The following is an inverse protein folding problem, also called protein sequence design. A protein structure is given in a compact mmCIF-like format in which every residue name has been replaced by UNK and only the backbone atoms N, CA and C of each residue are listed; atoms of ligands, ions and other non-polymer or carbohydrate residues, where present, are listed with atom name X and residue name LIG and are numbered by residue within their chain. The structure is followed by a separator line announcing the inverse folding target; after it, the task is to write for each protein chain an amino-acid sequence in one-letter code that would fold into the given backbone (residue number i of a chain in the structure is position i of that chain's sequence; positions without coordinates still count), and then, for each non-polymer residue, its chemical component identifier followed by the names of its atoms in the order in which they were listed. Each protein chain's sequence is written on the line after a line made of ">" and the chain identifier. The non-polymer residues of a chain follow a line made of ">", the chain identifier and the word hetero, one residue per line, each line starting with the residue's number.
data_IF_152254080130
#
_entry.id   IF_152254080130
#
_cell.length_a   1.000
_cell.length_b   1.000
_cell.length_c   1.000
_cell.angle_alpha   90.00
_cell.angle_beta   90.00
_cell.angle_gamma   90.00
#
_symmetry.space_group_name_H-M   'P 1'
#
loop_
_entity.id
_entity.type
_entity.pdbx_description
1 polymer ?
#
# COMPACT_ATOMS: atom_id res chain seq x y z
N UNK A 1 65.80 45.34 -20.87
CA UNK A 1 64.11 45.20 -20.78
C UNK A 1 64.29 44.38 -21.98
N UNK A 2 64.55 42.98 -21.79
CA UNK A 2 63.68 41.53 -21.23
C UNK A 2 63.49 41.29 -22.56
N UNK A 3 62.72 39.73 -22.59
CA UNK A 3 63.53 38.59 -22.46
C UNK A 3 63.72 37.46 -23.27
N UNK A 4 64.07 36.56 -23.18
CA UNK A 4 65.15 35.67 -24.06
C UNK A 4 63.92 34.49 -24.15
N UNK A 5 64.48 34.22 -25.89
CA UNK A 5 64.54 32.45 -26.39
C UNK A 5 64.46 31.39 -25.71
N UNK A 6 63.64 30.59 -25.95
CA UNK A 6 63.52 29.16 -26.31
C UNK A 6 62.02 28.67 -26.47
N UNK A 7 61.71 27.96 -27.26
CA UNK A 7 62.09 26.93 -27.94
C UNK A 7 61.95 25.63 -27.60
N UNK A 8 61.57 24.60 -28.50
CA UNK A 8 61.16 23.02 -28.31
C UNK A 8 60.50 22.59 -27.43
N UNK A 9 59.64 21.68 -27.46
CA UNK A 9 58.99 20.67 -28.51
C UNK A 9 58.10 19.67 -27.99
N UNK A 10 56.89 19.69 -28.59
CA UNK A 10 56.19 18.25 -28.84
C UNK A 10 55.51 17.57 -27.51
N UNK A 11 54.27 17.07 -27.65
CA UNK A 11 53.94 16.09 -28.37
C UNK A 11 52.38 16.07 -28.20
N UNK A 12 51.45 15.66 -28.89
CA UNK A 12 49.87 15.56 -28.89
C UNK A 12 49.39 14.31 -27.47
N UNK A 13 48.32 14.38 -26.82
CA UNK A 13 47.34 13.51 -26.84
C UNK A 13 46.20 14.40 -26.49
N UNK A 14 45.04 13.37 -26.89
CA UNK A 14 43.45 14.02 -26.77
C UNK A 14 43.15 13.38 -25.70
N UNK A 15 41.52 13.79 -25.52
CA UNK A 15 40.64 13.57 -24.91
C UNK A 15 39.77 14.18 -23.61
N UNK A 16 38.79 14.59 -23.03
CA UNK A 16 38.04 14.32 -22.25
C UNK A 16 38.10 14.77 -20.71
N UNK A 17 37.20 16.27 -20.81
CA UNK A 17 36.39 15.95 -19.38
C UNK A 17 34.76 16.76 -19.69
N UNK A 18 33.76 16.10 -19.90
CA UNK A 18 32.46 16.38 -19.56
C UNK A 18 32.07 15.95 -18.20
N UNK A 19 31.86 16.46 -17.11
CA UNK A 19 31.73 15.83 -15.68
C UNK A 19 30.97 16.91 -15.19
N UNK A 20 30.42 18.23 -14.98
CA UNK A 20 29.49 18.90 -14.18
C UNK A 20 28.30 19.20 -14.90
N UNK A 21 27.58 18.31 -15.05
CA UNK A 21 25.83 18.33 -15.42
C UNK A 21 24.76 17.28 -14.99
N UNK A 22 24.73 16.53 -14.10
CA UNK A 22 23.98 15.74 -14.06
C UNK A 22 23.27 15.64 -12.52
N UNK A 23 23.30 16.82 -11.86
CA UNK A 23 22.74 17.01 -10.73
C UNK A 23 21.32 17.84 -10.24
N UNK A 24 21.16 18.33 -11.12
CA UNK A 24 20.00 19.36 -11.15
C UNK A 24 19.08 18.69 -12.49
N UNK A 25 19.24 17.88 -12.87
CA UNK A 25 17.95 17.05 -13.92
C UNK A 25 17.67 15.39 -13.00
N UNK A 26 17.86 15.11 -11.93
CA UNK A 26 17.39 14.47 -11.31
C UNK A 26 15.52 14.87 -10.49
N UNK A 27 16.17 16.33 -10.16
CA UNK A 27 14.85 16.67 -9.62
C UNK A 27 14.12 17.40 -10.44
N UNK A 28 14.01 17.59 -11.74
CA UNK A 28 13.30 18.12 -12.82
C UNK A 28 12.54 16.72 -13.63
N UNK A 29 13.62 15.70 -13.75
CA UNK A 29 12.54 14.51 -14.06
C UNK A 29 12.14 13.81 -13.10
N UNK A 30 11.44 13.90 -11.73
CA UNK A 30 10.83 13.63 -10.95
C UNK A 30 9.31 14.43 -10.71
N UNK A 31 10.08 15.93 -11.40
CA UNK A 31 8.48 16.29 -11.47
C UNK A 31 8.25 16.50 -12.87
N UNK A 32 8.58 15.56 -13.90
CA UNK A 32 7.62 15.52 -14.85
C UNK A 32 6.44 14.02 -14.61
N UNK A 33 6.28 13.55 -13.50
CA UNK A 33 5.31 12.72 -12.96
C UNK A 33 4.40 13.47 -12.25
N UNK A 34 4.50 14.49 -11.76
CA UNK A 34 3.63 15.31 -11.25
C UNK A 34 2.21 15.69 -12.25
N UNK A 35 1.07 15.09 -11.98
CA UNK A 35 0.27 15.30 -12.91
C UNK A 35 -0.42 13.88 -13.93
N UNK A 36 0.05 12.72 -13.90
CA UNK A 36 -0.11 11.49 -14.57
C UNK A 36 -0.84 10.18 -13.83
N UNK A 37 -1.51 10.26 -14.52
CA UNK A 37 -2.54 9.06 -15.15
C UNK A 37 -2.35 7.54 -14.15
N UNK A 38 -1.90 7.43 -13.11
CA UNK A 38 -1.39 6.52 -12.06
C UNK A 38 -1.94 5.82 -10.81
N UNK A 39 -3.05 6.82 -10.61
CA UNK A 39 -3.97 6.19 -9.24
C UNK A 39 -5.13 5.38 -9.66
N UNK A 40 -5.24 4.47 -8.17
CA UNK A 40 -5.90 3.61 -8.49
C UNK A 40 -6.32 3.17 -6.77
N UNK A 41 -7.10 2.66 -6.47
CA UNK A 41 -7.62 2.06 -5.15
C UNK A 41 -6.92 0.81 -4.78
N UNK A 42 -5.72 1.07 -4.11
CA UNK A 42 -4.58 -0.08 -3.62
C UNK A 42 -5.43 -1.05 -2.71
N UNK A 43 -5.55 -2.30 -2.75
CA UNK A 43 -6.36 -3.14 -2.12
C UNK A 43 -5.68 -3.69 -0.78
N UNK A 44 -6.31 -3.15 0.04
CA UNK A 44 -4.82 -3.59 1.29
C UNK A 44 -5.63 -4.82 1.94
N UNK A 45 -6.69 -5.17 2.47
CA UNK A 45 -7.06 -6.26 3.31
C UNK A 45 -8.19 -6.74 2.50
N UNK A 46 -8.66 -7.94 2.43
CA UNK A 46 -9.44 -9.27 1.73
C UNK A 46 -10.44 -9.69 3.20
N UNK A 47 -11.53 -9.83 3.20
CA UNK A 47 -11.94 -10.39 4.30
C UNK A 47 -12.14 -12.18 3.75
N UNK A 48 -12.29 -12.99 4.15
CA UNK A 48 -12.60 -14.19 4.35
C UNK A 48 -13.94 -14.42 3.84
N UNK A 49 -13.99 -15.62 2.28
CA UNK A 49 -15.51 -15.90 2.03
C UNK A 49 -15.73 -15.10 1.31
N UNK A 50 -15.60 -13.64 1.23
CA UNK A 50 -15.89 -12.23 0.90
C UNK A 50 -15.63 -12.45 -0.78
N UNK A 51 -16.69 -11.68 -1.44
CA UNK A 51 -16.85 -11.16 -3.00
C UNK A 51 -15.82 -11.16 -3.54
N UNK A 52 -14.33 -10.50 -2.90
CA UNK A 52 -13.00 -10.09 -3.58
C UNK A 52 -12.31 -10.84 -2.94
N UNK A 53 -12.44 -12.11 -1.59
CA UNK A 53 -11.46 -13.26 -1.59
C UNK A 53 -12.05 -14.32 -2.76
N UNK A 54 -13.19 -14.74 -3.17
CA UNK A 54 -13.52 -15.64 -4.01
C UNK A 54 -13.06 -14.77 -5.48
N UNK A 55 -13.30 -13.92 -5.49
CA UNK A 55 -12.55 -13.08 -7.08
C UNK A 55 -11.32 -12.68 -7.33
N UNK A 56 -10.61 -13.68 -6.12
CA UNK A 56 -9.19 -13.56 -6.06
C UNK A 56 -8.29 -12.26 -6.16
N UNK A 57 -8.78 -11.63 -5.40
CA UNK A 57 -8.00 -10.38 -5.22
C UNK A 57 -6.66 -10.22 -3.88
N UNK A 58 -5.25 -9.86 -4.17
CA UNK A 58 -4.67 -10.40 -3.66
C UNK A 58 -4.16 -8.77 -3.06
N UNK A 59 -3.92 -8.87 -1.94
CA UNK A 59 -3.51 -7.78 -1.06
C UNK A 59 -2.29 -6.99 -1.22
N UNK A 60 -2.09 -5.63 -1.12
CA UNK A 60 -0.97 -5.13 -1.44
C UNK A 60 -0.73 -4.82 -2.85
N UNK A 61 -0.85 -6.18 -3.79
CA UNK A 61 -0.15 -6.03 -5.10
C UNK A 61 -1.16 -5.73 -5.87
N UNK A 62 -2.57 -5.90 -5.82
CA UNK A 62 -3.64 -5.54 -6.67
C UNK A 62 -4.09 -4.15 -6.25
N UNK A 63 -4.12 -2.94 -7.54
CA UNK A 63 -4.62 -2.03 -7.43
C UNK A 63 -6.32 -2.07 -8.91
N UNK A 64 -7.31 -1.81 -8.20
CA UNK A 64 -8.61 -1.60 -8.59
C UNK A 64 -8.44 -0.02 -9.80
N UNK A 65 -8.28 -0.18 -10.41
CA UNK A 65 -8.25 0.61 -11.80
C UNK A 65 -8.93 1.26 -12.54
N UNK A 66 -10.46 0.34 -12.68
CA UNK A 66 -11.43 0.44 -13.62
C UNK A 66 -12.39 -0.44 -13.34
N UNK A 67 -13.69 -0.45 -13.64
CA UNK A 67 -15.28 -0.84 -13.24
C UNK A 67 -16.00 -0.63 -14.51
N UNK A 68 -16.93 -1.52 -15.17
CA UNK A 68 -17.56 -1.66 -16.18
C UNK A 68 -16.59 -1.01 -16.86
N UNK A 69 -15.55 -1.11 -18.05
CA UNK A 69 -15.32 -1.09 -18.79
C UNK A 69 -14.39 0.55 -19.02
N UNK A 70 -15.19 1.42 -17.92
CA UNK A 70 -14.41 2.91 -17.72
C UNK A 70 -13.24 2.89 -16.48
N UNK A 71 -12.33 4.00 -16.60
CA UNK A 71 -11.50 4.32 -15.47
C UNK A 71 -12.22 4.58 -14.55
N UNK A 72 -11.77 4.12 -13.13
CA UNK A 72 -12.18 4.70 -12.00
C UNK A 72 -11.56 5.92 -11.52
N UNK A 73 -11.06 6.49 -11.59
CA UNK A 73 -10.28 7.32 -11.77
C UNK A 73 -9.29 7.99 -13.11
N UNK A 74 -9.40 9.19 -13.62
CA UNK A 74 -8.66 9.56 -14.67
C UNK A 74 -6.98 9.19 -14.76
N UNK A 75 -6.95 7.67 -14.98
CA UNK A 75 -6.02 6.78 -14.81
C UNK A 75 -5.90 6.09 -16.57
N UNK A 76 -5.62 6.52 -17.34
CA UNK A 76 -5.84 5.50 -19.35
C UNK A 76 -4.60 6.25 -19.68
N UNK A 77 -3.59 5.21 -20.39
CA UNK A 77 -2.70 5.81 -21.09
C UNK A 77 -2.83 6.62 -22.23
N UNK A 78 -4.50 7.20 -22.63
CA UNK A 78 -5.43 8.17 -23.70
C UNK A 78 -5.61 8.79 -22.71
N UNK A 79 -5.47 10.01 -21.70
CA UNK A 79 -5.92 10.68 -21.27
C UNK A 79 -5.54 11.62 -21.97
N UNK A 80 -6.21 12.38 -22.66
CA UNK A 80 -5.76 13.88 -23.35
C UNK A 80 -6.06 14.85 -22.20
N UNK A 81 -4.22 15.76 -22.03
CA UNK A 81 -4.37 16.42 -20.78
C UNK A 81 -5.57 17.61 -20.68
N UNK A 82 -6.33 17.82 -20.20
CA UNK A 82 -7.53 18.57 -20.22
C UNK A 82 -8.81 18.42 -20.48
N UNK A 83 -9.11 17.03 -20.43
CA UNK A 83 -10.69 16.67 -20.71
C UNK A 83 -11.01 16.37 -19.29
N UNK A 84 -12.19 16.59 -19.22
CA UNK A 84 -12.61 16.50 -17.92
C UNK A 84 -13.29 14.89 -18.44
N UNK A 85 -13.35 13.88 -16.98
CA UNK A 85 -13.52 12.26 -17.42
C UNK A 85 -14.52 12.40 -16.07
N UNK A 86 -15.48 11.57 -16.02
CA UNK A 86 -16.61 11.62 -15.21
C UNK A 86 -16.19 10.80 -14.35
N UNK A 87 -15.22 10.97 -13.17
CA UNK A 87 -14.88 9.51 -12.59
C UNK A 87 -16.29 8.65 -12.06
N UNK A 88 -15.57 7.48 -12.16
CA UNK A 88 -17.28 6.25 -11.83
C UNK A 88 -17.03 6.57 -10.21
N UNK A 89 -18.49 6.83 -9.48
CA UNK A 89 -18.79 6.82 -8.09
C UNK A 89 -18.83 5.42 -8.13
N UNK A 90 -17.66 4.96 -7.78
CA UNK A 90 -17.12 3.55 -7.30
C UNK A 90 -18.30 2.84 -6.29
N UNK A 91 -18.59 3.58 -4.96
CA UNK A 91 -19.10 3.66 -3.88
C UNK A 91 -20.98 3.23 -4.55
N UNK A 92 -21.48 3.90 -5.07
CA UNK A 92 -22.70 3.92 -6.36
C UNK A 92 -22.92 2.80 -6.71
N UNK A 93 -22.24 2.46 -7.77
CA UNK A 93 -21.78 1.66 -8.72
C UNK A 93 -22.22 0.32 -8.14
N UNK A 94 -21.22 -0.26 -7.10
CA UNK A 94 -21.17 -1.11 -6.21
C UNK A 94 -22.48 -1.45 -5.44
N UNK A 95 -23.26 -0.43 -4.83
CA UNK A 95 -24.47 -0.32 -4.01
C UNK A 95 -25.94 -0.51 -5.35
N UNK A 96 -25.98 -0.33 -6.92
CA UNK A 96 -26.72 -0.63 -7.36
C UNK A 96 -26.89 -1.80 -8.18
N UNK A 97 -25.28 -2.30 -8.02
CA UNK A 97 -24.74 -3.57 -8.44
C UNK A 97 -25.24 -5.06 -7.30
N UNK A 98 -25.51 -4.25 -6.05
CA UNK A 98 -25.75 -5.40 -5.22
C UNK A 98 -27.07 -5.31 -4.86
N UNK A 99 -28.11 -4.81 -5.13
CA UNK A 99 -29.62 -4.05 -5.57
C UNK A 99 -30.07 -5.08 -6.64
N UNK A 100 -29.44 -4.40 -7.67
CA UNK A 100 -30.16 -5.26 -8.84
C UNK A 100 -29.20 -6.78 -8.94
N UNK A 101 -28.59 -7.38 -8.01
CA UNK A 101 -27.53 -8.77 -7.98
C UNK A 101 -27.23 -8.66 -9.08
N UNK A 102 -26.41 -7.89 -10.06
CA UNK A 102 -25.93 -7.78 -11.26
C UNK A 102 -24.14 -8.32 -10.99
N UNK A 103 -23.28 -8.57 -11.69
CA UNK A 103 -21.79 -8.60 -11.02
C UNK A 103 -21.01 -6.92 -11.95
N UNK A 104 -19.97 -6.84 -10.77
CA UNK A 104 -19.33 -5.91 -11.56
C UNK A 104 -18.11 -6.08 -11.92
N UNK A 105 -17.78 -5.71 -13.25
CA UNK A 105 -16.28 -6.35 -14.00
C UNK A 105 -15.12 -5.39 -13.72
N UNK A 106 -14.37 -5.62 -12.90
CA UNK A 106 -13.25 -4.86 -12.43
C UNK A 106 -11.89 -5.20 -13.16
N UNK A 107 -10.93 -3.91 -13.72
CA UNK A 107 -9.92 -3.82 -14.23
C UNK A 107 -8.94 -3.47 -13.37
N UNK A 108 -7.95 -4.45 -13.15
CA UNK A 108 -7.10 -5.11 -11.76
C UNK A 108 -5.67 -4.58 -12.31
N UNK A 109 -4.77 -3.53 -12.08
CA UNK A 109 -3.50 -3.37 -12.29
C UNK A 109 -2.95 -4.54 -10.68
N UNK A 110 -1.77 -5.71 -11.71
CA UNK A 110 -1.12 -5.77 -10.27
C UNK A 110 0.54 -5.83 -10.94
N UNK A 111 0.94 -5.40 -9.25
CA UNK A 111 2.14 -4.38 -10.01
C UNK A 111 3.28 -5.91 -9.64
N UNK A 112 3.20 -7.31 -9.04
CA UNK A 112 4.27 -8.06 -9.15
C UNK A 112 4.44 -8.81 -9.89
N UNK A 113 3.44 -9.10 -11.27
CA UNK A 113 3.39 -9.05 -12.57
C UNK A 113 3.74 -8.37 -13.58
N UNK A 114 3.43 -6.94 -12.89
CA UNK A 114 3.16 -5.62 -13.79
C UNK A 114 2.48 -5.90 -15.46
N UNK A 115 0.97 -6.69 -14.80
CA UNK A 115 -0.28 -6.58 -15.75
C UNK A 115 -1.43 -6.06 -15.50
N UNK A 116 -2.39 -5.84 -16.00
CA UNK A 116 -3.70 -6.10 -16.18
C UNK A 116 -4.33 -6.76 -16.61
N UNK A 117 -5.45 -6.87 -15.61
CA UNK A 117 -6.40 -8.52 -15.22
C UNK A 117 -8.02 -7.48 -15.42
N UNK A 118 -9.19 -8.20 -16.12
CA UNK A 118 -10.03 -8.43 -15.73
C UNK A 118 -11.00 -9.36 -14.93
N UNK A 119 -11.39 -9.27 -13.66
CA UNK A 119 -11.81 -9.78 -12.63
C UNK A 119 -13.51 -9.12 -12.18
N UNK A 120 -14.50 -10.44 -12.77
CA UNK A 120 -15.95 -10.27 -12.25
C UNK A 120 -16.25 -10.74 -10.48
N UNK A 121 -16.79 -9.39 -10.13
CA UNK A 121 -17.31 -10.02 -8.63
C UNK A 121 -19.00 -9.76 -8.21
N UNK A 122 -19.32 -10.18 -7.53
CA UNK A 122 -20.92 -9.77 -7.35
C UNK A 122 -21.29 -8.94 -5.92
N UNK A 123 -21.15 -7.79 -5.87
CA UNK A 123 -21.21 -7.47 -4.70
C UNK A 123 -22.39 -7.71 -4.49
N UNK A 124 -22.31 -8.12 -2.78
CA UNK A 124 -23.55 -8.22 -1.82
C UNK A 124 -23.98 -8.08 -0.23
N UNK A 125 -24.64 -8.02 0.21
CA UNK A 125 -24.52 -7.44 1.85
C UNK A 125 -25.21 -8.64 2.71
N UNK A 126 -24.91 -10.07 1.94
CA UNK A 126 -25.39 -11.34 2.83
C UNK A 126 -24.73 -12.45 2.78
N UNK A 127 -23.14 -11.60 2.90
CA UNK A 127 -22.38 -12.88 3.02
C UNK A 127 -21.41 -12.86 4.41
N UNK A 128 -22.09 -12.12 5.46
CA UNK A 128 -21.60 -11.96 6.76
C UNK A 128 -20.30 -11.33 7.28
N UNK A 129 -20.07 -10.35 6.37
CA UNK A 129 -18.44 -9.68 6.84
C UNK A 129 -19.40 -8.31 6.25
N UNK A 130 -18.12 -6.99 6.23
CA UNK A 130 -18.25 -5.99 6.39
C UNK A 130 -18.13 -5.22 5.08
N UNK A 131 -18.98 -4.63 4.24
CA UNK A 131 -19.06 -3.93 2.94
C UNK A 131 -19.58 -4.99 2.07
N UNK A 132 -19.92 -4.29 1.31
CA UNK A 132 -20.76 -4.78 -0.09
C UNK A 132 -19.65 -5.93 -1.16
N UNK A 133 -18.03 -5.91 -0.57
CA UNK A 133 -16.57 -6.71 -1.51
C UNK A 133 -16.37 -7.64 -0.60
N UNK A 134 -15.95 -6.85 0.99
CA UNK A 134 -15.66 -7.27 1.77
C UNK A 134 -13.95 -7.39 1.38
N UNK A 135 -12.97 -5.95 1.31
CA UNK A 135 -12.36 -5.28 0.71
C UNK A 135 -11.91 -3.90 1.36
N UNK A 136 -11.01 -3.78 1.65
CA UNK A 136 -10.68 -2.67 2.23
C UNK A 136 -9.60 -2.30 1.23
N UNK A 137 -9.32 -0.42 0.99
CA UNK A 137 -8.95 0.14 -0.31
C UNK A 137 -8.49 1.23 0.62
N UNK A 138 -7.15 1.57 -0.59
CA UNK A 138 -6.59 2.96 -0.37
C UNK A 138 -6.45 3.58 -1.68
N UNK A 139 -6.69 4.93 -1.72
CA UNK A 139 -6.17 5.85 -3.01
C UNK A 139 -4.69 5.17 -2.64
N UNK A 140 -3.72 5.38 -3.90
CA UNK A 140 -2.41 5.33 -4.20
C UNK A 140 -2.21 5.44 -5.52
N UNK A 141 -1.08 5.74 -5.68
CA UNK A 141 -0.05 5.70 -6.96
C UNK A 141 0.24 4.20 -7.20
N UNK A 142 -0.22 3.28 -8.33
CA UNK A 142 0.34 2.13 -9.00
C UNK A 142 1.72 2.61 -9.94
N UNK A 143 1.67 3.31 -10.01
CA UNK A 143 3.45 3.82 -11.00
C UNK A 143 4.32 3.83 -10.30
N UNK A 144 4.91 2.85 -11.21
CA UNK A 144 6.31 2.67 -9.75
C UNK A 144 6.32 2.10 -8.77
N UNK A 145 5.08 1.17 -8.59
CA UNK A 145 4.89 0.95 -7.14
C UNK A 145 5.39 -0.52 -6.81
N UNK A 146 6.00 -1.29 -7.61
CA UNK A 146 6.96 -2.08 -7.73
C UNK A 146 8.26 -2.09 -7.04
N UNK A 147 9.04 -1.16 -7.51
CA UNK A 147 10.27 -0.39 -7.35
C UNK A 147 10.35 0.22 -5.95
N UNK A 148 9.28 0.64 -5.50
CA UNK A 148 9.41 1.28 -4.27
C UNK A 148 9.03 0.26 -2.94
N UNK A 149 9.74 -0.77 -2.42
CA UNK A 149 9.56 -1.49 -1.56
C UNK A 149 10.77 -1.88 -1.36
N UNK A 150 11.25 -2.23 0.21
CA UNK A 150 11.92 -2.42 1.85
C UNK A 150 12.21 -4.19 1.70
N UNK A 151 13.44 -4.37 1.06
CA UNK A 151 13.79 -5.59 1.62
C UNK A 151 14.67 -5.70 2.66
N UNK A 152 14.00 -7.01 3.35
CA UNK A 152 14.88 -7.59 4.43
C UNK A 152 16.08 -8.55 3.73
N UNK A 153 17.65 -7.81 4.40
CA UNK A 153 18.42 -8.35 3.95
C UNK A 153 18.91 -9.49 5.06
N UNK A 154 19.00 -8.85 6.53
CA UNK A 154 19.69 -9.44 7.48
C UNK A 154 18.87 -9.26 8.66
N UNK A 155 19.15 -10.21 9.66
CA UNK A 155 18.58 -9.84 10.94
C UNK A 155 19.42 -10.39 12.26
N UNK A 156 18.97 -8.87 13.20
CA UNK A 156 20.18 -9.91 14.45
C UNK A 156 19.05 -10.96 15.22
N UNK A 157 19.40 -12.38 15.46
CA UNK A 157 18.56 -12.67 15.87
C UNK A 157 19.43 -13.21 17.82
N UNK A 158 20.54 -12.93 18.23
CA UNK A 158 21.22 -13.32 19.11
C UNK A 158 22.35 -12.40 19.69
N UNK A 159 22.06 -11.39 20.07
CA UNK A 159 22.67 -10.22 20.91
C UNK A 159 22.33 -10.36 22.51
N UNK A 160 23.24 -10.43 22.77
CA UNK A 160 23.56 -10.70 24.46
C UNK A 160 22.30 -11.82 25.31
N UNK A 161 21.92 -12.39 24.41
CA UNK A 161 20.78 -13.69 24.46
C UNK A 161 18.90 -12.69 24.34
N UNK A 162 19.22 -11.46 23.93
CA UNK A 162 18.32 -11.03 23.29
C UNK A 162 17.60 -11.19 22.23
N UNK A 163 16.78 -11.25 21.56
CA UNK A 163 16.05 -11.55 20.28
C UNK A 163 15.33 -10.08 19.80
N UNK A 164 15.82 -9.36 18.70
CA UNK A 164 15.17 -8.66 17.92
C UNK A 164 13.96 -8.33 17.88
N UNK A 165 13.27 -7.50 17.45
CA UNK A 165 12.33 -7.23 16.73
C UNK A 165 11.78 -7.81 15.58
N UNK A 166 12.78 -7.84 14.81
CA UNK A 166 12.82 -8.30 13.49
C UNK A 166 12.48 -10.01 13.37
N UNK A 167 13.37 -10.55 14.69
CA UNK A 167 13.89 -11.73 14.66
C UNK A 167 11.86 -12.39 15.31
N UNK A 168 11.43 -11.62 16.49
CA UNK A 168 10.61 -12.22 16.88
C UNK A 168 9.29 -11.94 15.92
N UNK A 169 9.03 -11.07 15.24
CA UNK A 169 7.98 -10.76 14.08
C UNK A 169 8.32 -11.65 12.91
N UNK A 170 9.20 -12.54 13.03
CA UNK A 170 9.63 -13.79 12.15
C UNK A 170 9.29 -13.55 10.68
N UNK A 171 10.13 -11.86 10.79
CA UNK A 171 10.94 -11.51 9.22
C UNK A 171 12.09 -12.74 8.85
N UNK A 172 12.04 -12.54 7.47
CA UNK A 172 12.80 -13.62 6.90
C UNK A 172 14.11 -12.86 6.20
N UNK A 173 15.35 -12.86 6.43
CA UNK A 173 16.15 -12.40 5.50
C UNK A 173 16.56 -12.90 3.83
N UNK A 174 16.79 -11.93 3.35
CA UNK A 174 16.71 -12.06 1.69
C UNK A 174 15.39 -12.47 1.27
N UNK A 175 14.14 -12.96 2.08
CA UNK A 175 12.99 -13.50 1.45
C UNK A 175 11.72 -12.64 1.79
N UNK A 176 11.83 -11.63 2.26
CA UNK A 176 10.57 -10.86 2.88
C UNK A 176 11.38 -9.74 2.36
N UNK A 177 9.60 -8.70 1.75
CA UNK A 177 9.83 -7.22 1.52
C UNK A 177 8.68 -6.68 2.16
N UNK A 178 9.33 -5.88 2.98
CA UNK A 178 8.23 -4.97 3.86
C UNK A 178 7.24 -4.31 2.59
N UNK A 179 6.27 -3.97 2.46
CA UNK A 179 5.52 -3.37 1.87
C UNK A 179 4.43 -1.92 2.19
N UNK A 180 4.46 -1.76 3.45
CA UNK A 180 3.04 -1.11 4.01
C UNK A 180 2.74 -1.53 5.40
N UNK A 181 2.15 -0.54 5.90
CA UNK A 181 0.78 -0.36 6.84
C UNK A 181 -0.31 -0.37 6.22
N UNK A 182 -1.37 -0.35 6.98
CA UNK A 182 -2.81 0.00 6.51
C UNK A 182 -2.65 1.52 5.91
N UNK A 183 -2.32 2.10 6.86
CA UNK A 183 -2.50 4.03 6.74
C UNK A 183 -1.11 3.98 5.50
N UNK A 184 -0.02 3.64 5.49
CA UNK A 184 1.20 3.84 4.56
C UNK A 184 1.90 2.80 3.89
N UNK A 185 2.21 3.22 2.55
CA UNK A 185 3.30 2.73 1.52
C UNK A 185 4.54 2.68 2.11
N UNK A 186 5.29 1.86 1.79
CA UNK A 186 6.74 1.82 2.36
C UNK A 186 7.65 2.28 0.97
N UNK A 187 8.21 3.07 1.04
CA UNK A 187 8.60 3.90 -0.40
C UNK A 187 10.22 3.84 -0.17
N UNK A 188 10.93 3.95 0.99
CA UNK A 188 11.99 3.90 1.55
C UNK A 188 12.31 3.16 2.80
N UNK A 189 13.71 3.55 3.17
CA UNK A 189 13.94 3.23 4.65
C UNK A 189 13.33 3.99 5.73
N UNK A 190 13.44 5.11 4.93
CA UNK A 190 13.49 6.67 6.05
C UNK A 190 11.69 6.41 6.49
N UNK A 191 11.01 6.14 5.37
CA UNK A 191 9.33 6.06 5.73
C UNK A 191 9.22 4.97 6.73
N UNK A 192 9.72 3.78 6.67
CA UNK A 192 9.76 2.75 7.33
C UNK A 192 10.44 3.45 8.85
N UNK A 193 11.67 4.00 9.00
CA UNK A 193 12.50 4.69 10.08
C UNK A 193 11.55 5.49 11.18
N UNK A 194 10.49 6.43 9.85
CA UNK A 194 9.57 7.16 10.63
C UNK A 194 8.44 6.33 11.41
N UNK A 195 8.25 5.54 10.60
CA UNK A 195 6.81 4.25 11.27
C UNK A 195 7.22 3.97 12.88
N UNK A 196 8.32 3.09 12.46
CA UNK A 196 8.96 2.59 13.92
C UNK A 196 8.97 3.40 14.70
N UNK A 197 9.73 4.89 14.57
CA UNK A 197 10.05 6.33 15.79
C UNK A 197 8.89 6.41 16.17
N UNK A 198 7.46 6.69 15.50
CA UNK A 198 6.08 6.93 15.86
C UNK A 198 5.54 6.29 16.68
N UNK A 199 5.83 4.60 16.76
CA UNK A 199 4.97 3.34 17.13
C UNK A 199 6.15 2.86 18.24
N UNK A 200 7.19 3.51 18.83
CA UNK A 200 8.09 2.96 19.78
C UNK A 200 7.43 2.55 21.03
N UNK A 201 7.71 1.22 21.70
CA UNK A 201 6.47 0.22 22.20
C UNK A 201 5.50 0.03 22.20
N UNK A 202 4.75 0.19 20.94
CA UNK A 202 3.63 -0.14 20.40
C UNK A 202 3.60 -1.29 19.35
N UNK A 203 2.49 -1.86 19.13
CA UNK A 203 2.41 -2.68 18.37
C UNK A 203 2.14 -2.22 16.97
N UNK A 204 2.60 -2.57 15.68
CA UNK A 204 2.40 -2.39 14.39
C UNK A 204 2.21 -3.43 13.78
N UNK A 205 1.54 -3.43 12.68
CA UNK A 205 1.24 -4.51 11.62
C UNK A 205 1.56 -4.28 10.36
N UNK A 206 2.50 -4.85 9.48
CA UNK A 206 3.35 -4.46 8.30
C UNK A 206 2.78 -5.43 7.27
N UNK A 207 2.90 -4.98 6.39
CA UNK A 207 2.08 -5.79 4.97
C UNK A 207 3.62 -6.59 4.63
N UNK A 208 4.36 -7.85 4.78
CA UNK A 208 4.88 -8.69 3.92
C UNK A 208 5.30 -9.27 2.77
N UNK A 209 5.53 -9.26 1.90
CA UNK A 209 5.69 -9.92 0.92
C UNK A 209 6.80 -11.35 0.88
N UNK A 210 6.54 -12.69 1.13
CA UNK A 210 7.96 -13.92 1.14
C UNK A 210 7.81 -14.39 -0.53
N UNK A 211 9.05 -13.85 -0.95
CA UNK A 211 9.23 -14.48 -2.60
C UNK A 211 9.45 -16.08 -2.22
N UNK A 212 9.48 -16.87 -1.16
CA UNK A 212 9.36 -18.46 -1.25
C UNK A 212 8.23 -19.05 -1.23
N UNK A 213 7.27 -18.59 -0.69
CA UNK A 213 5.93 -18.84 0.18
C UNK A 213 4.98 -17.96 -1.51
N UNK A 214 5.51 -17.07 -1.73
CA UNK A 214 4.76 -16.36 -2.64
C UNK A 214 3.52 -15.53 -2.14
N UNK A 215 3.47 -15.51 -1.03
CA UNK A 215 2.58 -14.58 0.23
C UNK A 215 2.41 -13.41 0.30
N UNK A 216 2.07 -12.43 0.51
CA UNK A 216 1.64 -11.32 1.47
C UNK A 216 0.87 -11.65 2.42
N UNK A 217 1.18 -11.62 3.60
CA UNK A 217 1.18 -11.86 4.86
C UNK A 217 0.97 -10.37 5.98
N UNK A 218 0.34 -10.23 7.25
CA UNK A 218 0.51 -9.39 8.24
C UNK A 218 1.38 -10.17 9.48
N UNK A 219 2.72 -9.22 9.66
CA UNK A 219 3.43 -9.29 10.60
C UNK A 219 3.36 -8.07 11.50
N UNK A 220 3.36 -8.63 12.76
CA UNK A 220 2.99 -7.71 13.70
C UNK A 220 4.67 -7.79 14.40
N UNK A 221 4.89 -6.49 14.49
CA UNK A 221 6.27 -5.85 15.05
C UNK A 221 6.13 -4.85 16.30
N UNK A 222 7.04 -4.97 17.10
CA UNK A 222 7.16 -4.50 18.49
C UNK A 222 8.02 -3.44 18.66
N UNK A 223 8.33 -2.18 17.79
CA UNK A 223 9.65 -1.60 18.03
C UNK A 223 10.08 -1.24 18.96
N UNK A 224 11.51 -1.75 19.23
CA UNK A 224 11.68 -1.04 20.44
C UNK A 224 13.39 -0.85 20.53
N UNK A 225 13.72 -0.38 21.66
CA UNK A 225 15.15 -0.37 21.80
C UNK A 225 15.47 -0.99 23.01
N UNK A 226 14.80 -1.68 23.87
CA UNK A 226 14.95 -3.03 25.09
C UNK A 226 15.23 -4.15 24.43
N UNK A 227 16.54 -4.34 23.45
CA UNK A 227 16.84 -5.59 23.05
C UNK A 227 18.34 -5.21 22.55
N UNK A 228 19.27 -6.25 23.52
CA UNK A 228 20.75 -6.38 22.70
C UNK A 228 21.54 -4.68 23.65
N UNK A 229 22.35 -4.51 23.01
CA UNK A 229 23.20 -3.04 23.27
C UNK A 229 22.03 -1.90 23.31
N UNK A 230 20.82 -1.84 22.34
CA UNK A 230 19.98 -0.63 22.47
C UNK A 230 20.06 0.21 21.11
N UNK A 231 20.89 -0.03 20.19
CA UNK A 231 21.40 0.65 19.22
C UNK A 231 20.23 0.46 18.18
N UNK A 232 19.50 -0.39 17.83
CA UNK A 232 18.69 -0.31 16.90
C UNK A 232 17.12 -0.42 17.73
N UNK A 233 16.22 0.06 16.16
CA UNK A 233 14.96 -0.46 16.99
C UNK A 233 13.95 -1.30 16.28
N UNK A 234 14.80 -2.15 15.66
CA UNK A 234 13.95 -3.54 14.77
C UNK A 234 14.92 -4.59 14.95
N UNK A 235 15.90 -3.85 14.69
CA UNK A 235 17.62 -5.10 14.30
C UNK A 235 17.49 -5.79 13.12
N UNK A 236 17.11 -5.37 11.76
CA UNK A 236 17.26 -6.07 10.72
C UNK A 236 18.01 -5.24 9.97
N UNK A 237 18.96 -5.22 8.96
CA UNK A 237 19.32 -4.66 8.12
C UNK A 237 18.17 -4.43 6.77
N UNK A 238 18.14 -3.24 5.78
CA UNK A 238 17.67 -3.57 5.14
C UNK A 238 17.61 -2.82 3.94
N UNK A 239 17.22 -3.11 2.66
CA UNK A 239 17.43 -2.59 1.29
C UNK A 239 16.51 -1.94 1.08
N UNK A 240 17.22 -0.81 -0.25
CA UNK A 240 15.96 -0.19 -1.36
C UNK A 240 16.27 0.12 -2.29
N UNK A 241 15.86 0.54 -3.36
CA UNK A 241 16.32 0.87 -5.01
C UNK A 241 16.59 -0.62 -5.54
N UNK A 242 17.01 -0.39 -7.09
CA UNK A 242 17.07 -1.30 -8.14
C UNK A 242 17.44 -2.56 -7.45
N UNK A 243 18.51 -2.64 -6.55
CA UNK A 243 19.02 -4.10 -6.75
C UNK A 243 18.20 -4.81 -5.43
N UNK A 244 17.28 -4.13 -4.92
CA UNK A 244 16.17 -4.90 -3.64
C UNK A 244 15.21 -4.74 -4.48
N UNK A 245 14.47 -4.55 -5.64
CA UNK A 245 13.15 -4.90 -6.32
C UNK A 245 12.57 -6.70 -6.46
N UNK A 246 11.32 -6.65 -6.71
CA UNK A 246 11.07 -7.94 -6.99
C UNK A 246 12.05 -8.77 -7.87
N UNK A 247 11.98 -10.08 -7.19
CA UNK A 247 12.60 -11.01 -8.71
C UNK A 247 12.18 -11.10 -8.90
N UNK A 248 12.72 -11.28 -10.70
CA UNK A 248 12.29 -12.09 -11.78
C UNK A 248 11.60 -13.41 -11.63
N UNK A 249 12.11 -14.21 -10.76
CA UNK A 249 11.79 -15.48 -10.53
C UNK A 249 10.36 -15.86 -9.42
N UNK A 250 10.14 -14.09 -8.84
CA UNK A 250 8.86 -14.74 -8.26
C UNK A 250 7.60 -13.58 -8.63
N UNK A 251 7.64 -12.97 -10.63
CA UNK A 251 6.31 -12.50 -11.05
C UNK A 251 5.91 -13.88 -12.04
N UNK A 252 5.95 -15.09 -12.08
CA UNK A 252 5.75 -15.75 -12.81
C UNK A 252 4.12 -15.64 -11.97
N UNK A 253 3.65 -15.50 -11.18
CA UNK A 253 1.61 -15.37 -10.43
C UNK A 253 1.73 -13.97 -10.12
N UNK A 254 0.28 -13.46 -9.82
CA UNK A 254 0.12 -12.50 -9.20
C UNK A 254 -0.15 -12.57 -7.70
N UNK A 255 0.62 -13.53 -7.18
CA UNK A 255 1.27 -13.65 -5.72
C UNK A 255 -0.24 -14.06 -4.88
N UNK A 256 -0.40 -14.38 -3.56
CA UNK A 256 -1.64 -14.58 -3.09
C UNK A 256 -1.50 -13.66 -1.88
N UNK A 257 -2.51 -13.63 -0.92
CA UNK A 257 -2.51 -12.79 0.21
C UNK A 257 -3.31 -13.90 1.02
N UNK A 258 -2.81 -13.58 2.50
CA UNK A 258 -3.86 -14.23 3.67
C UNK A 258 -4.92 -13.08 4.14
N UNK A 259 -6.00 -13.77 3.78
CA UNK A 259 -7.11 -13.11 3.91
C UNK A 259 -7.06 -12.59 5.61
N UNK A 260 -8.26 -11.54 6.03
CA UNK A 260 -7.91 -10.67 7.36
C UNK A 260 -9.19 -10.78 7.91
N UNK A 261 -9.57 -11.15 8.81
CA UNK A 261 -11.12 -11.16 9.83
C UNK A 261 -11.09 -9.47 10.05
N UNK A 262 -11.89 -8.48 9.78
CA UNK A 262 -11.91 -7.73 10.19
C UNK A 262 -13.00 -7.57 11.33
N UNK A 263 -12.69 -6.93 12.73
CA UNK A 263 -13.80 -7.31 13.95
C UNK A 263 -14.85 -5.86 13.36
N UNK A 264 -15.60 -6.54 13.28
CA UNK A 264 -16.96 -5.81 13.20
C UNK A 264 -17.76 -5.09 14.09
N UNK A 265 -17.14 -4.01 14.59
CA UNK A 265 -17.98 -2.99 15.61
C UNK A 265 -19.31 -3.10 15.34
N UNK A 266 -19.97 -3.67 15.63
CA UNK A 266 -21.49 -3.53 15.68
C UNK A 266 -21.74 -2.80 17.15
N UNK A 267 -21.88 -1.32 16.53
CA UNK A 267 -22.56 -0.24 17.66
C UNK A 267 -23.60 0.14 17.15
N UNK A 268 -24.75 -0.81 17.12
CA UNK A 268 -25.81 -0.57 17.23
C UNK A 268 -27.07 -1.73 17.44
N UNK A 269 -27.67 -1.50 18.67
CA UNK A 269 -28.41 -1.89 19.67
C UNK A 269 -27.57 -2.93 20.62
N UNK A 270 -27.25 -2.27 22.14
CA UNK A 270 -28.56 -2.40 23.02
C UNK A 270 -28.40 -1.44 24.04
N UNK A 271 -29.32 -0.52 24.32
CA UNK A 271 -30.12 0.71 24.97
C UNK A 271 -30.55 -0.15 25.81
N UNK A 272 -30.69 -1.03 26.76
CA UNK A 272 -31.58 -1.60 27.69
C UNK A 272 -31.12 -2.17 28.85
N UNK A 273 -31.26 -1.71 29.94
CA UNK A 273 -31.28 -2.83 31.15
C UNK A 273 -29.58 -2.68 31.79
N UNK A 274 -29.15 -1.74 32.64
CA UNK A 274 -28.55 -1.99 33.81
C UNK A 274 -28.58 -3.59 34.76
N UNK A 275 -27.46 -4.07 34.92
CA UNK A 275 -26.79 -4.31 36.21
C UNK A 275 -25.28 -4.45 36.29
N UNK A 276 -24.72 -3.96 37.40
CA UNK A 276 -23.53 -4.17 37.59
C UNK A 276 -22.64 -5.51 37.82
N UNK A 277 -21.59 -5.46 36.96
CA UNK A 277 -20.18 -6.21 37.83
C UNK A 277 -18.73 -5.36 37.21
N UNK A 278 -18.49 -4.67 38.38
CA UNK A 278 -16.81 -4.41 38.57
C UNK A 278 -15.99 -5.59 37.96
N UNK A 279 -15.28 -4.84 36.88
CA UNK A 279 -13.80 -5.46 36.80
C UNK A 279 -12.94 -4.43 35.93
N UNK A 280 -11.88 -3.67 36.80
CA UNK A 280 -10.83 -3.15 36.39
C UNK A 280 -9.79 -3.58 35.62
N UNK A 281 -9.86 -2.90 34.19
CA UNK A 281 -8.78 -3.09 33.48
C UNK A 281 -8.87 -1.75 33.11
N UNK A 282 -7.27 -1.02 33.58
CA UNK A 282 -7.01 0.22 33.18
C UNK A 282 -6.75 -0.05 31.49
N UNK A 283 -6.97 0.46 30.95
CA UNK A 283 -6.57 -0.39 29.01
C UNK A 283 -7.19 1.56 28.40
N UNK A 284 -5.52 2.32 28.61
CA UNK A 284 -6.08 3.67 27.90
C UNK A 284 -4.97 3.63 26.44
N UNK A 285 -5.64 3.60 25.56
CA UNK A 285 -5.40 3.83 24.59
C UNK A 285 -4.91 3.25 23.00
N UNK A 286 -5.85 2.61 22.76
CA UNK A 286 -5.81 2.16 21.13
C UNK A 286 -6.58 3.12 20.70
N UNK A 287 -5.50 4.03 20.13
CA UNK A 287 -6.50 4.87 18.78
C UNK A 287 -6.09 4.34 17.80
N UNK A 288 -7.10 3.67 17.12
CA UNK A 288 -6.90 3.30 15.49
C UNK A 288 -7.42 4.48 15.28
N UNK A 289 -6.84 5.08 14.18
CA UNK A 289 -6.94 6.11 13.03
C UNK A 289 -8.45 5.82 12.38
N UNK A 290 -9.13 6.89 11.91
CA UNK A 290 -10.43 6.74 11.23
C UNK A 290 -10.25 5.82 10.07
N UNK A 291 -10.57 4.63 10.13
CA UNK A 291 -11.12 3.82 8.80
C UNK A 291 -12.21 4.64 8.04
N UNK A 292 -11.38 4.88 6.75
CA UNK A 292 -12.52 5.52 5.75
C UNK A 292 -13.73 4.09 5.55
N UNK A 293 -14.81 3.84 6.98
CA UNK A 293 -15.70 3.05 6.98
C UNK A 293 -16.85 4.07 5.94
N UNK A 294 -17.19 3.64 5.15
CA UNK A 294 -18.39 4.22 3.89
C UNK A 294 -19.74 4.48 5.41
N UNK A 295 -20.02 5.26 6.09
CA UNK A 295 -21.09 5.70 6.83
C UNK A 295 -22.23 6.03 5.65
N UNK A 296 -23.59 5.46 5.29
CA UNK A 296 -24.29 5.50 3.91
C UNK A 296 -25.22 7.09 5.02
N UNK A 297 -25.25 8.13 5.39
CA UNK A 297 -26.02 9.12 5.27
C UNK A 297 -27.15 9.04 4.63
N UNK A 298 -28.16 8.08 4.99
CA UNK A 298 -29.63 7.84 4.90
C UNK A 298 -30.76 9.17 4.75
N UNK A 299 -30.19 10.67 4.66
CA UNK A 299 -31.20 11.47 4.28
C UNK A 299 -31.73 11.52 2.73
N UNK A 300 -32.53 10.45 2.60
CA UNK A 300 -33.44 11.29 1.50
C UNK A 300 -34.44 12.14 2.51
N UNK A 301 -34.66 13.31 1.54
CA UNK A 301 -35.21 14.05 2.04
C UNK A 301 -36.71 13.93 0.64
N UNK A 302 -37.50 13.23 1.45
CA UNK A 302 -38.76 13.20 0.45
C UNK A 302 -39.55 15.13 0.03
N UNK A 303 -39.19 15.71 -0.82
CA UNK A 303 -40.18 16.37 -1.33
C UNK A 303 -40.77 16.62 -1.84
N UNK A 304 -41.99 15.22 -1.92
CA UNK A 304 -43.50 15.27 -2.77
C UNK A 304 -43.81 16.69 -2.37
N UNK A 305 -44.51 17.52 -3.20
CA UNK A 305 -45.22 18.62 -3.19
C UNK A 305 -45.75 18.79 -4.44
N UNK A 306 -46.74 18.21 -4.78
CA UNK A 306 -47.57 18.63 -5.65
C UNK A 306 -48.03 19.95 -6.17
N UNK A 307 -49.07 19.60 -7.46
CA UNK A 307 -49.96 21.14 -8.15
C UNK A 307 -49.86 22.34 -8.48
N UNK A 308 -50.26 22.10 -9.89
CA UNK A 308 -51.18 22.86 -10.84
C UNK A 308 -50.82 24.06 -11.83
N UNK A 309 -51.48 23.61 -13.24
CA UNK A 309 -51.91 24.93 -13.81
C UNK A 309 -50.94 25.23 -14.23
#
# INVERSE_FOLDING_TARGET
>A
MGNSTSSNDEYEDQDQDDEQQQDNDNDEYAKQFDGIDTLGYRVLGVQPDSPASKAGLVSFFDFIVGANEKMLLGSGEHLIEGEEYDDIDFPLLLKEASESKTSVTLLVWNIKIQEKRIVQLYPNNDWGGAGLLGVTIKLDNYGGADERLVRVLEIMDDIDNDKSPAFLAGLQPMKDFLLGTTSTTLTSTDILSTILQCNINQIIELYVYNTTTDVVRIVTVHPTYNWGNGDSILGAVLGTGYLHRLPQSCRTTIGKSIERKVSINSNADNNKGNDNMNMNFSQDDIKIEPTLEMEIDDDYDDDDDDDDD
#
